data_IF_521145142969
#
_entry.id   IF_521145142969
#
_cell.length_a   1.000
_cell.length_b   1.000
_cell.length_c   1.000
_cell.angle_alpha   90.00
_cell.angle_beta   90.00
_cell.angle_gamma   90.00
#
_symmetry.space_group_name_H-M   'P 1'
#
loop_
_entity.id
_entity.type
_entity.pdbx_description
1 polymer ?
#
# COMPACT_ATOMS: atom_id res chain seq x y z
N UNK A 1 -13.58 10.67 -2.37
CA UNK A 1 -13.37 10.90 -3.63
C UNK A 1 -15.11 9.96 -4.48
N UNK A 2 -15.79 10.28 -4.11
CA UNK A 2 -17.19 9.47 -4.65
C UNK A 2 -18.55 10.40 -5.21
N UNK A 3 -17.52 11.55 -5.34
CA UNK A 3 -18.84 12.73 -6.38
C UNK A 3 -18.79 12.85 -7.81
N UNK A 4 -19.66 12.72 -8.49
CA UNK A 4 -20.15 12.45 -9.78
C UNK A 4 -19.72 14.10 -10.38
N UNK A 5 -19.04 14.16 -11.58
CA UNK A 5 -18.26 15.43 -11.57
C UNK A 5 -18.95 15.31 -13.21
N UNK A 6 -19.89 16.23 -13.57
CA UNK A 6 -20.65 16.34 -15.02
C UNK A 6 -19.71 17.02 -15.93
N UNK A 7 -18.49 17.70 -15.67
CA UNK A 7 -17.44 18.41 -16.51
C UNK A 7 -15.68 17.30 -16.22
N UNK A 8 -15.05 17.46 -17.38
CA UNK A 8 -13.82 16.84 -17.54
C UNK A 8 -12.82 17.06 -16.67
N UNK A 9 -11.88 16.78 -15.35
CA UNK A 9 -11.08 17.31 -14.27
C UNK A 9 -9.76 17.09 -15.05
N UNK A 10 -8.68 17.91 -15.93
CA UNK A 10 -7.16 17.33 -15.76
C UNK A 10 -6.51 17.51 -14.89
N UNK A 11 -5.58 16.91 -14.87
CA UNK A 11 -4.73 16.79 -13.63
C UNK A 11 -3.10 16.82 -14.86
N UNK A 12 -2.40 18.05 -13.90
CA UNK A 12 -0.50 17.97 -14.49
C UNK A 12 0.36 18.13 -13.66
N UNK A 13 1.52 17.90 -13.76
CA UNK A 13 2.33 18.21 -12.43
C UNK A 13 2.82 19.73 -12.79
N UNK A 14 3.04 19.97 -11.69
CA UNK A 14 3.35 21.63 -11.77
C UNK A 14 4.78 22.11 -12.58
N UNK A 15 4.93 22.51 -13.35
CA UNK A 15 5.89 23.33 -14.21
C UNK A 15 5.69 25.20 -14.44
N UNK A 16 7.25 25.66 -14.68
CA UNK A 16 6.95 26.64 -15.08
C UNK A 16 5.48 27.09 -16.00
N UNK A 17 4.96 26.34 -17.22
CA UNK A 17 4.15 26.75 -18.19
C UNK A 17 2.95 26.92 -17.64
N UNK A 18 2.62 25.75 -16.90
CA UNK A 18 1.28 25.80 -15.84
C UNK A 18 1.18 27.21 -14.95
N UNK A 19 2.25 26.79 -14.38
CA UNK A 19 1.84 28.46 -13.35
C UNK A 19 1.63 29.73 -14.05
N UNK A 20 2.79 29.82 -15.19
CA UNK A 20 2.66 31.17 -15.96
C UNK A 20 0.80 30.79 -16.54
N UNK A 21 0.31 30.25 -16.97
CA UNK A 21 -1.42 30.00 -17.72
C UNK A 21 -2.06 29.93 -16.35
N UNK A 22 -1.37 30.01 -14.81
CA UNK A 22 -2.15 29.61 -14.30
C UNK A 22 -2.05 31.47 -13.85
N UNK A 23 -1.48 31.96 -13.48
CA UNK A 23 -0.92 33.74 -13.12
C UNK A 23 -1.89 34.47 -14.65
N UNK A 24 -1.75 33.99 -15.49
CA UNK A 24 -2.56 35.08 -16.85
C UNK A 24 -4.24 34.72 -16.48
N UNK A 25 -5.14 33.22 -16.14
CA UNK A 25 -6.06 33.29 -15.47
C UNK A 25 -6.46 34.17 -14.13
N UNK A 26 -5.50 34.45 -13.33
CA UNK A 26 -5.80 34.76 -11.94
C UNK A 26 -5.91 36.44 -12.53
N UNK A 27 -5.39 37.03 -13.69
CA UNK A 27 -4.92 38.58 -13.61
C UNK A 27 -6.17 38.57 -14.46
N UNK A 28 -6.58 37.98 -15.51
CA UNK A 28 -8.33 37.79 -16.10
C UNK A 28 -9.50 37.77 -15.51
N UNK A 29 -8.92 36.74 -14.84
CA UNK A 29 -10.02 37.00 -13.10
C UNK A 29 -10.13 38.66 -13.12
N UNK A 30 -9.22 38.49 -11.98
CA UNK A 30 -9.39 40.06 -11.37
C UNK A 30 -10.02 41.37 -12.01
N UNK A 31 -9.87 41.53 -13.23
CA UNK A 31 -9.68 41.97 -15.09
C UNK A 31 -11.44 41.80 -15.36
N UNK A 32 -12.29 40.84 -14.59
CA UNK A 32 -13.76 40.40 -14.85
C UNK A 32 -14.27 39.78 -15.81
N UNK A 33 -13.18 38.98 -16.57
CA UNK A 33 -13.03 38.12 -17.67
C UNK A 33 -13.15 36.58 -16.77
N UNK A 34 -13.77 36.27 -15.86
CA UNK A 34 -13.59 34.92 -15.32
C UNK A 34 -13.63 33.76 -16.06
N UNK A 35 -12.89 32.96 -16.24
CA UNK A 35 -12.27 31.85 -16.96
C UNK A 35 -13.26 30.57 -16.38
N UNK A 36 -14.32 30.66 -16.79
CA UNK A 36 -15.17 29.20 -16.55
C UNK A 36 -14.90 28.31 -17.95
N UNK A 37 -15.03 27.00 -17.15
CA UNK A 37 -15.46 25.95 -17.85
C UNK A 37 -16.66 25.85 -19.00
N UNK A 38 -17.33 26.82 -18.49
CA UNK A 38 -18.82 26.85 -19.65
C UNK A 38 -19.05 27.91 -20.54
N UNK A 39 -17.95 29.06 -19.99
CA UNK A 39 -17.96 30.83 -21.06
C UNK A 39 -16.54 31.25 -21.48
N UNK A 40 -15.62 30.29 -21.59
CA UNK A 40 -14.83 30.20 -22.67
C UNK A 40 -13.64 31.20 -23.23
N UNK A 41 -13.26 31.66 -22.29
CA UNK A 41 -11.73 32.61 -22.27
C UNK A 41 -10.42 31.49 -22.78
N UNK A 42 -10.26 30.79 -22.39
CA UNK A 42 -8.94 29.99 -22.65
C UNK A 42 -9.79 28.40 -23.25
N UNK A 43 -8.87 27.95 -24.37
CA UNK A 43 -8.82 26.87 -25.23
C UNK A 43 -7.78 26.17 -24.94
N UNK A 44 -7.53 25.40 -24.23
CA UNK A 44 -6.35 24.29 -24.09
C UNK A 44 -6.63 23.43 -25.21
N UNK A 45 -5.92 23.91 -26.15
CA UNK A 45 -5.78 22.69 -27.56
C UNK A 45 -4.81 21.84 -27.63
N UNK A 46 -4.93 20.66 -26.88
CA UNK A 46 -4.78 19.30 -26.73
C UNK A 46 -4.82 18.65 -27.57
N UNK A 47 -3.89 18.65 -28.91
CA UNK A 47 -3.84 17.30 -29.63
C UNK A 47 -3.21 15.80 -29.06
N UNK A 48 -4.75 15.49 -28.22
CA UNK A 48 -4.06 14.36 -28.14
C UNK A 48 -4.96 13.10 -28.88
N UNK A 49 -4.48 11.96 -28.66
CA UNK A 49 -5.43 10.80 -29.09
C UNK A 49 -6.62 10.27 -28.18
N UNK A 50 -7.47 9.84 -29.24
CA UNK A 50 -9.21 9.74 -28.36
C UNK A 50 -8.58 9.27 -27.26
N UNK A 51 -8.91 9.04 -26.15
CA UNK A 51 -9.54 8.50 -24.49
C UNK A 51 -9.30 6.78 -25.01
N UNK A 52 -8.70 6.05 -24.76
CA UNK A 52 -8.61 4.50 -24.97
C UNK A 52 -9.09 3.77 -23.21
N UNK A 53 -9.91 3.15 -23.36
CA UNK A 53 -9.91 2.52 -22.06
C UNK A 53 -8.62 1.88 -21.69
N UNK A 54 -8.55 2.17 -20.56
CA UNK A 54 -7.34 1.41 -20.11
C UNK A 54 -7.84 0.89 -19.50
N UNK A 55 -7.37 -1.44 -19.66
CA UNK A 55 -7.69 -2.50 -19.18
C UNK A 55 -7.41 -2.41 -17.66
N UNK A 56 -7.70 -3.34 -16.94
CA UNK A 56 -8.08 -3.37 -15.45
C UNK A 56 -6.61 -3.76 -15.28
N UNK A 57 -6.03 -2.76 -14.45
CA UNK A 57 -4.13 -3.41 -14.18
C UNK A 57 -4.26 -4.69 -13.08
N UNK A 58 -2.79 -5.37 -13.80
CA UNK A 58 -2.65 -6.98 -13.17
C UNK A 58 -2.85 -6.58 -11.42
N UNK A 59 -3.26 -6.83 -10.65
CA UNK A 59 -2.61 -6.91 -9.18
C UNK A 59 -2.07 -8.37 -8.91
N UNK A 60 -0.40 -7.76 -8.58
CA UNK A 60 0.35 -8.76 -8.52
C UNK A 60 0.57 -8.52 -7.16
N UNK A 61 0.72 -10.15 -6.33
CA UNK A 61 1.73 -9.39 -4.97
C UNK A 61 2.88 -10.51 -4.77
N UNK A 62 3.95 -10.30 -4.19
CA UNK A 62 4.91 -10.93 -3.67
C UNK A 62 5.30 -11.06 -2.16
N UNK A 63 5.66 -12.67 -2.58
CA UNK A 63 5.52 -12.82 -1.22
C UNK A 63 7.20 -13.87 -0.65
N UNK A 64 7.41 -13.99 0.15
CA UNK A 64 9.12 -14.89 0.63
C UNK A 64 8.72 -15.43 1.57
N UNK A 65 9.69 -16.39 1.89
CA UNK A 65 9.57 -17.70 3.29
C UNK A 65 10.90 -17.69 3.85
N UNK A 66 10.92 -17.52 5.15
CA UNK A 66 12.28 -18.00 5.90
C UNK A 66 11.72 -19.02 6.75
N UNK A 67 12.32 -20.48 6.47
CA UNK A 67 11.78 -21.53 7.19
C UNK A 67 12.33 -21.60 8.95
N UNK A 68 11.32 -21.72 9.57
CA UNK A 68 11.93 -22.36 10.78
C UNK A 68 12.88 -23.32 11.05
N UNK A 69 13.27 -23.90 12.12
CA UNK A 69 14.03 -25.10 12.63
C UNK A 69 13.33 -25.59 13.48
N UNK A 70 12.53 -27.23 12.85
CA UNK A 70 11.75 -27.85 13.54
C UNK A 70 13.19 -29.41 14.37
N UNK A 71 12.19 -29.43 15.50
CA UNK A 71 13.19 -30.19 16.87
C UNK A 71 12.85 -31.65 16.06
N UNK A 72 14.39 -32.42 15.72
CA UNK A 72 13.76 -34.27 15.43
C UNK A 72 12.65 -35.11 16.25
N UNK A 73 11.57 -35.32 15.89
CA UNK A 73 10.56 -36.09 16.19
C UNK A 73 9.22 -35.15 16.22
N UNK A 74 9.31 -33.63 16.03
CA UNK A 74 8.03 -33.29 16.19
C UNK A 74 7.21 -33.35 14.31
N UNK A 75 6.40 -33.53 14.98
CA UNK A 75 5.06 -34.34 13.50
C UNK A 75 4.67 -33.32 12.37
N UNK A 76 4.53 -32.22 13.94
CA UNK A 76 3.50 -31.24 13.77
C UNK A 76 4.58 -30.31 12.74
N UNK A 77 3.36 -29.29 11.79
CA UNK A 77 4.02 -28.31 10.92
C UNK A 77 4.28 -26.97 11.87
N UNK A 78 5.25 -26.17 11.62
CA UNK A 78 5.95 -24.96 12.74
C UNK A 78 4.98 -24.37 12.21
N UNK A 79 4.57 -23.30 13.55
CA UNK A 79 3.66 -21.96 13.27
C UNK A 79 3.89 -20.83 12.92
N UNK A 80 3.43 -20.05 11.59
CA UNK A 80 3.53 -18.95 10.68
C UNK A 80 3.63 -17.59 11.82
N UNK A 81 4.46 -16.89 11.54
CA UNK A 81 4.29 -15.52 11.60
C UNK A 81 4.38 -15.13 10.39
N UNK A 82 3.17 -14.23 10.05
CA UNK A 82 2.63 -13.47 8.53
C UNK A 82 2.85 -12.04 8.98
N UNK A 83 4.12 -11.27 7.91
CA UNK A 83 4.86 -9.58 8.18
C UNK A 83 4.02 -9.03 6.39
N UNK A 84 3.01 -8.33 6.92
CA UNK A 84 2.45 -8.25 5.69
C UNK A 84 2.53 -6.28 5.35
N UNK A 85 2.38 -5.75 4.14
CA UNK A 85 2.49 -4.37 4.03
C UNK A 85 1.27 -4.48 2.37
N UNK A 86 0.81 -3.39 2.26
CA UNK A 86 0.43 -3.21 0.79
C UNK A 86 1.02 -2.07 0.46
N UNK A 87 1.77 -2.47 -0.84
CA UNK A 87 2.39 -1.04 -1.82
C UNK A 87 1.31 -0.55 -2.29
N UNK A 88 0.29 -0.50 -2.44
CA UNK A 88 -0.82 0.16 -3.28
C UNK A 88 -0.69 1.85 -3.04
N UNK A 89 -1.23 2.52 -4.07
CA UNK A 89 -1.16 4.07 -3.42
C UNK A 89 -2.58 4.49 -4.44
N UNK A 90 -3.37 5.48 -3.77
CA UNK A 90 -4.47 5.94 -4.83
C UNK A 90 -4.58 7.55 -4.28
N UNK A 91 -4.90 7.96 -5.65
CA UNK A 91 -5.19 9.38 -5.54
C UNK A 91 -6.22 9.50 -7.08
N UNK A 92 -6.29 11.22 -7.00
CA UNK A 92 -7.37 11.23 -8.07
C UNK A 92 -7.07 11.29 -9.71
N UNK A 93 -5.98 11.07 -9.44
CA UNK A 93 -4.39 10.83 -10.76
C UNK A 93 -3.89 9.43 -10.33
N UNK A 94 -4.39 8.61 -10.99
CA UNK A 94 -3.81 7.22 -10.28
C UNK A 94 -2.43 7.06 -11.19
N UNK A 95 -2.28 7.80 -12.16
CA UNK A 95 -0.76 7.79 -12.43
C UNK A 95 0.20 8.46 -12.44
N UNK A 96 -0.52 9.73 -11.42
CA UNK A 96 0.72 10.55 -10.76
C UNK A 96 0.51 10.50 -9.23
N UNK A 97 -0.39 9.21 -9.00
CA UNK A 97 0.10 9.28 -7.20
C UNK A 97 1.11 8.40 -6.92
N UNK A 98 1.96 9.47 -5.88
CA UNK A 98 3.38 8.83 -5.72
C UNK A 98 2.96 9.09 -3.94
N UNK A 99 3.08 7.13 -3.80
CA UNK A 99 2.50 6.61 -2.21
C UNK A 99 3.90 7.10 -1.30
N UNK A 100 4.89 7.73 -1.22
CA UNK A 100 5.96 7.54 -0.58
C UNK A 100 5.96 7.83 0.71
N UNK A 101 5.15 9.01 1.20
CA UNK A 101 4.21 9.26 2.97
C UNK A 101 3.48 8.68 3.07
N UNK A 102 2.74 7.35 2.56
CA UNK A 102 1.72 6.27 3.09
C UNK A 102 2.40 5.18 3.41
N UNK A 103 1.64 4.09 2.23
CA UNK A 103 2.19 3.01 2.15
C UNK A 103 3.52 2.46 1.77
N UNK A 104 4.43 3.71 1.47
CA UNK A 104 5.90 3.39 0.84
C UNK A 104 6.61 3.01 1.29
N UNK A 105 6.38 3.94 3.17
CA UNK A 105 7.47 3.60 4.34
C UNK A 105 7.18 2.16 5.10
N UNK A 106 6.03 2.02 4.46
CA UNK A 106 5.77 0.37 5.46
C UNK A 106 6.38 -0.92 4.16
N UNK A 107 6.41 -0.52 3.22
CA UNK A 107 7.13 -1.22 2.03
C UNK A 107 8.59 -1.34 2.42
N UNK A 108 9.12 -0.19 2.64
CA UNK A 108 10.55 -0.17 3.31
C UNK A 108 10.82 -0.78 4.23
N UNK A 109 10.45 -0.43 5.39
CA UNK A 109 9.80 -0.98 6.85
C UNK A 109 10.49 -2.76 6.23
N UNK A 110 9.07 -3.26 5.57
CA UNK A 110 9.17 -4.92 5.72
C UNK A 110 10.46 -4.93 5.25
N UNK A 111 11.06 -4.55 3.87
CA UNK A 111 12.17 -5.18 2.88
C UNK A 111 13.39 -5.08 3.79
N UNK A 112 13.10 -4.02 4.88
CA UNK A 112 14.95 -3.68 6.07
C UNK A 112 14.01 -4.83 7.06
N UNK A 113 13.01 -5.39 7.33
CA UNK A 113 12.74 -6.38 8.18
C UNK A 113 13.03 -7.60 7.82
N UNK A 114 12.49 -7.73 6.19
CA UNK A 114 13.09 -9.10 5.73
C UNK A 114 14.85 -9.37 5.42
N UNK A 115 15.13 -8.13 5.36
CA UNK A 115 17.02 -8.27 5.37
C UNK A 115 17.62 -8.34 6.21
N UNK A 116 17.19 -8.04 7.63
CA UNK A 116 17.49 -8.48 8.64
C UNK A 116 16.75 -9.91 9.16
N UNK A 117 16.15 -10.29 9.07
CA UNK A 117 15.73 -11.87 9.00
C UNK A 117 16.13 -13.03 8.10
N UNK A 118 16.69 -12.64 7.16
CA UNK A 118 17.38 -13.14 5.80
C UNK A 118 18.57 -13.64 6.87
N UNK A 119 19.30 -12.46 7.20
CA UNK A 119 20.65 -12.85 8.38
C UNK A 119 20.42 -13.55 9.26
N UNK A 120 19.54 -13.11 10.21
CA UNK A 120 19.12 -14.07 11.07
C UNK A 120 18.88 -15.57 10.93
N UNK A 121 17.93 -16.03 10.18
CA UNK A 121 18.10 -17.36 10.01
C UNK A 121 18.95 -18.26 9.54
N UNK A 122 20.20 -17.15 8.50
CA UNK A 122 21.20 -17.65 8.13
C UNK A 122 21.72 -18.72 9.49
N UNK A 123 21.72 -18.33 10.18
CA UNK A 123 22.88 -19.13 10.74
C UNK A 123 21.78 -19.91 11.82
N UNK A 124 22.04 -21.07 11.64
CA UNK A 124 21.52 -22.28 12.82
C UNK A 124 21.13 -22.29 14.44
N UNK A 125 21.73 -21.30 14.74
CA UNK A 125 21.90 -21.03 16.02
C UNK A 125 20.54 -19.73 16.59
N UNK A 126 20.79 -19.35 15.78
CA UNK A 126 19.92 -17.69 15.68
C UNK A 126 18.41 -18.26 15.37
N UNK A 127 17.95 -19.38 14.37
CA UNK A 127 16.98 -19.59 13.60
C UNK A 127 16.17 -19.90 14.83
N UNK A 128 14.74 -19.78 14.55
CA UNK A 128 13.60 -19.62 15.25
C UNK A 128 12.22 -20.96 14.79
N UNK A 129 12.04 -21.51 15.78
CA UNK A 129 10.57 -22.40 16.18
C UNK A 129 9.58 -22.10 14.86
N UNK A 130 9.67 -20.68 14.26
CA UNK A 130 8.56 -20.23 13.75
C UNK A 130 8.92 -19.92 12.22
N UNK A 131 7.75 -20.35 11.32
CA UNK A 131 8.01 -19.83 10.15
C UNK A 131 8.16 -18.21 9.82
N UNK A 132 8.58 -17.58 9.16
CA UNK A 132 8.08 -16.28 8.61
C UNK A 132 7.93 -15.66 7.00
N UNK A 133 6.50 -15.72 6.83
CA UNK A 133 5.75 -15.17 5.90
C UNK A 133 6.11 -13.53 5.57
N UNK A 134 6.75 -13.33 4.62
CA UNK A 134 6.44 -12.05 4.50
C UNK A 134 5.77 -11.75 3.27
N UNK A 135 4.40 -10.80 3.14
CA UNK A 135 4.26 -10.35 1.89
C UNK A 135 3.94 -9.29 1.80
N UNK A 136 3.77 -8.89 0.76
CA UNK A 136 3.55 -7.59 -0.41
C UNK A 136 2.54 -7.59 -0.88
N UNK A 137 0.94 -6.99 -0.30
CA UNK A 137 -0.33 -6.88 -1.16
C UNK A 137 -0.43 -5.86 -2.28
N UNK A 138 -1.11 -5.91 -3.23
CA UNK A 138 -1.62 -4.64 -3.96
C UNK A 138 -3.28 -4.55 -4.05
N UNK A 139 -3.56 -3.53 -3.97
CA UNK A 139 -4.96 -3.66 -3.86
C UNK A 139 -6.17 -3.02 -2.74
N UNK A 140 -5.01 -3.09 -1.73
CA UNK A 140 -5.39 -2.86 -0.43
C UNK A 140 -6.75 -1.83 -0.81
N UNK A 141 -6.30 -0.63 -1.58
CA UNK A 141 -7.74 0.09 -1.57
C UNK A 141 -8.79 0.08 -2.50
N UNK A 142 -8.55 -1.29 -2.87
CA UNK A 142 -9.91 -1.91 -3.59
C UNK A 142 -10.44 -2.81 -3.14
N UNK A 143 -11.25 -2.39 -1.14
CA UNK A 143 -11.89 -3.29 -0.58
C UNK A 143 -10.56 -4.37 -0.21
N UNK A 144 -9.87 -4.17 -0.43
CA UNK A 144 -8.98 -5.82 0.33
C UNK A 144 -8.71 -6.58 -0.83
N UNK A 145 -8.98 -6.47 -1.83
CA UNK A 145 -9.12 -7.15 -3.30
C UNK A 145 -8.06 -8.33 -3.00
N UNK A 146 -7.30 -7.38 -3.37
CA UNK A 146 -5.34 -8.19 -3.58
C UNK A 146 -4.87 -9.24 -2.36
N UNK A 147 -5.24 -8.66 -0.81
CA UNK A 147 -5.03 -9.56 -0.11
C UNK A 147 -6.03 -10.69 0.13
N UNK A 148 -7.66 -10.51 -0.30
CA UNK A 148 -8.46 -11.54 -0.77
C UNK A 148 -8.26 -12.66 -1.19
N UNK A 149 -7.56 -12.39 -2.65
CA UNK A 149 -6.62 -13.01 -4.01
C UNK A 149 -5.73 -13.99 -3.46
N UNK A 150 -4.98 -13.68 -2.45
CA UNK A 150 -3.31 -13.74 -2.34
C UNK A 150 -4.35 -14.87 -0.88
N UNK A 151 -4.78 -14.25 -0.09
CA UNK A 151 -5.09 -15.69 1.19
C UNK A 151 -5.76 -16.86 0.21
N UNK A 152 -6.84 -16.54 -0.87
CA UNK A 152 -7.57 -17.64 -1.17
C UNK A 152 -6.44 -18.63 -2.16
N UNK A 153 -5.36 -17.86 -2.88
CA UNK A 153 -4.14 -18.61 -3.26
C UNK A 153 -3.58 -19.67 -2.47
N UNK A 154 -3.93 -19.52 -1.19
CA UNK A 154 -2.71 -20.51 -0.28
C UNK A 154 -4.00 -21.91 -0.24
N UNK A 155 -2.95 -23.05 0.01
CA UNK A 155 -3.05 -24.35 0.75
C UNK A 155 -3.54 -23.84 2.23
N UNK A 156 -4.81 -24.78 2.05
CA UNK A 156 -5.79 -24.83 3.37
C UNK A 156 -4.38 -24.59 4.55
N UNK A 157 -3.66 -25.81 4.48
CA UNK A 157 -2.48 -26.35 5.21
C UNK A 157 -1.52 -25.05 5.66
N UNK A 158 -1.35 -24.29 4.44
CA UNK A 158 -0.60 -22.88 4.65
C UNK A 158 -1.20 -22.05 5.76
N UNK A 159 -2.50 -22.05 5.56
CA UNK A 159 -3.70 -21.22 5.91
C UNK A 159 -3.75 -21.62 7.74
N UNK A 160 -3.66 -22.63 7.73
CA UNK A 160 -3.95 -22.97 9.55
C UNK A 160 -2.76 -22.81 10.05
N UNK A 161 -1.59 -22.94 9.73
CA UNK A 161 -0.36 -22.53 10.18
C UNK A 161 -0.32 -20.81 10.71
N UNK A 162 -0.88 -19.86 10.15
CA UNK A 162 -0.97 -18.77 10.37
C UNK A 162 -1.20 -18.93 12.05
N UNK A 163 -0.47 -18.52 12.69
CA UNK A 163 -0.74 -17.63 14.24
C UNK A 163 -1.22 -16.76 14.30
N UNK A 164 -0.12 -15.59 13.45
CA UNK A 164 -0.19 -14.03 14.05
C UNK A 164 0.32 -14.14 12.39
N UNK A 165 -0.65 -12.77 12.63
CA UNK A 165 -0.70 -11.93 11.61
C UNK A 165 0.10 -10.56 11.99
N UNK A 166 0.92 -9.55 11.25
CA UNK A 166 1.53 -8.17 11.59
C UNK A 166 1.54 -7.57 10.33
N UNK A 167 0.15 -6.81 10.35
CA UNK A 167 0.46 -5.79 9.62
C UNK A 167 0.66 -4.57 9.44
N UNK A 168 2.06 -4.20 8.62
CA UNK A 168 2.77 -2.78 8.70
C UNK A 168 2.09 -1.61 7.91
N UNK A 169 1.72 -0.61 8.92
CA UNK A 169 0.45 0.48 8.07
C UNK A 169 1.33 1.97 8.51
N UNK A 170 1.33 2.63 7.03
CA UNK A 170 2.24 4.52 7.09
C UNK A 170 3.51 4.33 8.48
N UNK A 171 3.82 3.13 8.87
CA UNK A 171 5.35 3.54 9.50
C UNK A 171 5.86 4.96 9.44
N UNK A 172 6.12 5.18 10.20
CA UNK A 172 6.98 7.00 10.40
C UNK A 172 5.95 7.89 10.04
N UNK A 173 5.10 7.76 9.85
CA UNK A 173 4.38 9.07 10.02
C UNK A 173 3.35 9.87 10.96
N UNK A 174 3.34 9.11 11.90
CA UNK A 174 2.98 9.56 13.12
C UNK A 174 4.31 10.05 14.10
N UNK A 175 5.34 11.08 13.81
CA UNK A 175 6.20 11.77 14.81
C UNK A 175 7.08 10.47 14.81
N UNK A 176 7.33 10.50 16.87
CA UNK A 176 7.86 9.31 17.44
C UNK A 176 7.16 8.13 17.75
N UNK A 177 6.04 8.24 17.71
CA UNK A 177 5.35 7.09 18.27
C UNK A 177 4.70 6.10 16.78
N UNK A 178 4.62 4.78 17.96
CA UNK A 178 4.02 3.57 17.58
C UNK A 178 3.38 3.32 17.54
N UNK A 179 2.27 3.17 16.90
CA UNK A 179 0.82 2.81 17.22
C UNK A 179 0.37 1.33 17.49
N UNK A 180 0.08 0.49 18.27
CA UNK A 180 -0.26 -1.22 17.52
C UNK A 180 -1.80 -0.82 17.77
N UNK A 181 -2.44 -1.93 16.89
CA UNK A 181 -3.86 -1.93 16.68
C UNK A 181 -4.08 -3.64 16.72
N UNK A 182 -4.98 -3.80 17.72
CA UNK A 182 -5.52 -5.11 17.46
C UNK A 182 -6.86 -5.28 17.54
N UNK A 183 -7.16 -6.10 16.46
CA UNK A 183 -8.67 -6.73 15.78
C UNK A 183 -9.57 -7.76 16.49
N UNK A 184 -8.74 -8.55 17.54
CA UNK A 184 -9.30 -9.34 18.48
C UNK A 184 -8.55 -9.43 19.78
N UNK A 185 -9.29 -9.25 20.80
CA UNK A 185 -8.84 -9.20 22.16
C UNK A 185 -8.32 -10.61 22.80
N UNK A 186 -6.68 -10.50 22.97
CA UNK A 186 -6.12 -11.02 23.12
C UNK A 186 -6.38 -12.47 24.01
N UNK A 187 -5.89 -13.30 23.77
CA UNK A 187 -6.84 -14.92 24.42
C UNK A 187 -5.82 -14.73 25.04
N UNK A 188 -4.45 -14.65 24.93
CA UNK A 188 -3.60 -14.68 26.19
C UNK A 188 -3.17 -13.56 27.19
N UNK A 189 -3.17 -14.10 28.26
CA UNK A 189 -3.40 -13.34 29.67
C UNK A 189 -1.83 -12.29 29.96
N UNK A 190 -0.97 -12.79 29.21
CA UNK A 190 0.55 -12.18 29.26
C UNK A 190 0.58 -10.64 28.39
N UNK A 191 -0.23 -10.63 27.07
CA UNK A 191 -0.75 -10.02 26.35
C UNK A 191 -1.81 -9.28 26.48
N UNK A 192 -2.69 -9.25 27.28
CA UNK A 192 -3.81 -8.45 28.23
C UNK A 192 -3.03 -7.78 28.95
N UNK A 193 -1.69 -7.89 29.82
CA UNK A 193 -0.95 -6.86 30.49
C UNK A 193 -0.28 -6.22 29.58
N UNK A 194 0.07 -5.85 28.55
CA UNK A 194 0.41 -5.16 27.73
C UNK A 194 -0.51 -4.27 27.02
N UNK A 195 -1.67 -3.85 27.59
CA UNK A 195 -2.81 -2.82 27.04
C UNK A 195 -3.72 -2.96 28.31
#
# INVERSE_FOLDING_TARGET
>A
MHSNIPYPVYFAFEDDNINDVLAEVKSNDANGQPSTATTGGYKLVATASDPKRITSPNITNIQGWLPGVKVDGDSNQLPTIAIVASYNTFGDAPSLSVGSDNNGRSVVALLKIVRLFSVLYSNPKTRSRYNLLFGLTSGGLYNYNGTQKWLRSFEQRVYESIDYAICLNSVGSHGNQLHLHVSKPPKNAYIQQIF
#
